data_IF_973617338189
#
_entry.id   IF_973617338189
#
_cell.length_a   1.000
_cell.length_b   1.000
_cell.length_c   1.000
_cell.angle_alpha   90.00
_cell.angle_beta   90.00
_cell.angle_gamma   90.00
#
_symmetry.space_group_name_H-M   'P 1'
#
loop_
_entity.id
_entity.type
_entity.pdbx_description
1 polymer ?
#
# COMPACT_ATOMS: atom_id res chain seq x y z
N UNK A 1 21.73 3.56 -25.40
CA UNK A 1 21.63 4.60 -24.60
C UNK A 1 20.15 5.10 -23.93
N UNK A 2 19.40 5.10 -23.69
CA UNK A 2 17.86 4.80 -23.32
C UNK A 2 16.92 4.75 -24.29
N UNK A 3 15.81 4.21 -24.50
CA UNK A 3 14.68 4.60 -23.42
C UNK A 3 14.42 3.20 -22.85
N UNK A 4 13.61 3.40 -21.33
CA UNK A 4 12.66 2.49 -20.91
C UNK A 4 11.83 2.97 -21.07
N UNK A 5 10.48 2.31 -21.42
CA UNK A 5 9.25 2.83 -21.54
C UNK A 5 7.97 1.63 -20.93
N UNK A 6 8.06 2.40 -19.50
CA UNK A 6 7.27 1.52 -18.49
C UNK A 6 6.71 2.22 -18.29
N UNK A 7 4.72 2.43 -18.47
CA UNK A 7 3.44 3.19 -17.79
C UNK A 7 3.44 1.96 -17.31
N UNK A 8 3.67 2.57 -15.65
CA UNK A 8 2.86 2.75 -14.61
C UNK A 8 1.57 2.67 -14.63
N UNK A 9 1.28 1.81 -13.55
CA UNK A 9 -0.54 2.05 -13.15
C UNK A 9 -0.67 3.63 -12.69
N UNK A 10 -1.34 4.22 -13.37
CA UNK A 10 -1.85 5.52 -13.77
C UNK A 10 -3.19 5.67 -12.42
N UNK A 11 -2.27 5.57 -11.25
CA UNK A 11 -3.60 5.80 -10.07
C UNK A 11 -3.99 7.75 -10.26
N UNK A 12 -5.16 7.59 -11.15
CA UNK A 12 -5.84 8.70 -10.49
C UNK A 12 -6.40 8.76 -9.30
N UNK A 13 -5.70 8.83 -8.51
CA UNK A 13 -6.46 9.40 -6.64
C UNK A 13 -5.98 10.81 -6.13
N UNK A 14 -6.87 11.53 -5.94
CA UNK A 14 -6.47 12.65 -5.60
C UNK A 14 -5.58 12.34 -3.90
N UNK A 15 -4.40 13.22 -4.14
CA UNK A 15 -3.48 12.80 -2.79
C UNK A 15 -4.23 13.41 -1.31
N UNK A 16 -5.23 12.82 -0.94
CA UNK A 16 -4.78 13.12 0.93
C UNK A 16 -3.35 12.15 1.65
N UNK A 17 -3.09 13.17 2.03
CA UNK A 17 -1.51 12.32 2.77
C UNK A 17 -2.26 12.07 4.24
N UNK A 18 -2.13 10.87 3.99
CA UNK A 18 -2.22 9.90 5.42
C UNK A 18 -1.95 10.95 6.76
N UNK A 19 -2.85 11.18 7.38
CA UNK A 19 -2.44 11.64 9.08
C UNK A 19 -2.22 10.51 10.02
N UNK A 20 -0.63 10.63 10.08
CA UNK A 20 -0.32 9.94 11.14
C UNK A 20 -1.17 10.22 12.91
N UNK A 21 -1.83 9.39 13.36
CA UNK A 21 -2.39 9.99 14.77
C UNK A 21 -1.09 10.47 15.39
N UNK A 22 -0.71 11.71 15.60
CA UNK A 22 -0.18 12.42 16.32
C UNK A 22 -0.02 11.86 18.07
N UNK A 23 1.43 10.96 18.76
CA UNK A 23 1.20 10.77 20.15
C UNK A 23 1.22 12.06 20.93
N UNK A 24 0.36 12.13 21.21
CA UNK A 24 0.11 13.36 22.06
C UNK A 24 0.61 13.54 23.69
N UNK A 25 1.83 13.35 23.40
CA UNK A 25 2.51 13.77 24.39
C UNK A 25 2.81 15.33 25.00
N UNK A 26 2.31 16.03 25.57
CA UNK A 26 2.15 17.32 26.32
C UNK A 26 3.54 17.78 26.40
N UNK A 27 3.78 18.78 26.02
CA UNK A 27 4.65 19.98 26.45
C UNK A 27 4.12 21.12 26.44
N UNK A 28 3.73 21.46 27.47
CA UNK A 28 3.38 22.87 28.05
C UNK A 28 4.37 23.56 28.53
N UNK A 29 5.28 24.55 27.59
CA UNK A 29 6.01 25.48 28.93
C UNK A 29 4.86 26.08 29.98
N UNK A 30 5.19 25.70 31.46
CA UNK A 30 4.99 26.40 32.49
C UNK A 30 5.32 27.79 32.63
N UNK A 31 4.78 28.22 32.39
CA UNK A 31 5.02 30.56 32.89
C UNK A 31 4.89 30.57 34.19
N UNK A 32 5.51 30.40 34.97
CA UNK A 32 5.66 30.81 35.91
C UNK A 32 5.72 32.46 36.32
N UNK A 33 4.07 32.81 36.45
CA UNK A 33 3.79 34.33 36.91
C UNK A 33 4.84 35.39 37.78
N UNK A 34 5.38 36.38 37.13
CA UNK A 34 6.31 37.18 37.87
C UNK A 34 5.57 38.76 37.85
N UNK A 35 5.10 39.38 38.70
CA UNK A 35 4.63 41.02 38.31
C UNK A 35 5.62 41.83 38.78
N UNK A 36 5.73 43.17 37.80
CA UNK A 36 6.15 44.30 37.85
C UNK A 36 5.81 44.77 36.18
N UNK A 37 5.35 45.49 35.86
CA UNK A 37 5.46 47.02 36.73
C UNK A 37 6.07 48.17 35.03
N UNK A 38 4.62 48.69 34.90
CA UNK A 38 5.64 50.00 34.08
C UNK A 38 5.89 49.85 32.36
N UNK A 39 5.50 50.39 31.96
CA UNK A 39 6.27 50.94 30.51
C UNK A 39 5.55 50.72 28.98
N UNK A 40 4.64 51.31 28.28
CA UNK A 40 4.75 51.23 26.89
C UNK A 40 5.79 51.55 26.21
N UNK A 41 6.32 50.27 25.91
CA UNK A 41 7.78 50.66 24.88
C UNK A 41 6.99 50.22 23.39
N UNK A 42 7.23 50.43 22.09
CA UNK A 42 7.29 49.63 20.93
C UNK A 42 8.24 48.74 20.42
N UNK A 43 8.02 47.54 21.16
CA UNK A 43 9.31 46.72 20.44
C UNK A 43 8.97 45.39 20.02
N UNK A 44 8.62 45.85 18.42
CA UNK A 44 8.76 44.45 17.55
C UNK A 44 9.36 42.98 17.87
N UNK A 45 8.50 42.31 18.01
CA UNK A 45 8.87 41.25 18.38
C UNK A 45 9.29 40.85 17.16
N UNK A 46 10.79 40.58 17.33
CA UNK A 46 11.66 40.27 16.02
C UNK A 46 11.58 38.30 16.13
N UNK A 47 10.47 38.46 15.01
CA UNK A 47 10.71 36.49 14.81
C UNK A 47 12.29 36.16 14.42
N UNK A 48 12.01 35.39 15.80
CA UNK A 48 13.37 34.67 15.22
C UNK A 48 13.65 33.97 14.47
N UNK A 49 14.36 34.12 13.90
CA UNK A 49 15.06 33.23 11.98
C UNK A 49 15.38 32.18 12.52
N UNK A 50 13.94 30.97 12.49
CA UNK A 50 14.48 29.71 12.19
C UNK A 50 15.22 29.44 11.19
N UNK A 51 16.37 28.81 12.37
CA UNK A 51 17.28 28.15 11.10
C UNK A 51 17.46 27.23 10.55
N UNK A 52 17.35 26.86 9.45
CA UNK A 52 16.61 25.54 8.46
C UNK A 52 17.77 24.09 9.23
N UNK A 53 19.27 24.74 9.77
CA UNK A 53 19.94 23.52 10.95
C UNK A 53 19.58 23.40 12.04
N UNK A 54 18.74 24.23 12.24
CA UNK A 54 17.67 23.28 13.73
C UNK A 54 16.38 22.47 13.67
N UNK A 55 15.71 22.89 12.53
CA UNK A 55 14.73 22.05 11.73
C UNK A 55 15.39 21.13 11.68
N UNK A 56 16.22 20.71 10.55
CA UNK A 56 17.01 19.72 10.20
C UNK A 56 16.97 18.65 11.63
N UNK A 57 18.01 19.48 12.33
CA UNK A 57 18.30 18.48 13.58
C UNK A 57 16.99 17.78 14.31
N UNK A 58 15.80 18.60 14.54
CA UNK A 58 14.39 18.47 15.12
C UNK A 58 14.17 16.82 14.70
N UNK A 59 14.02 17.46 13.53
CA UNK A 59 13.31 16.46 12.25
C UNK A 59 13.97 14.99 12.05
N UNK A 60 15.12 15.04 11.96
CA UNK A 60 16.36 14.04 12.07
C UNK A 60 16.50 13.01 13.61
N UNK A 61 16.09 14.12 14.51
CA UNK A 61 15.83 13.23 15.91
C UNK A 61 14.40 12.13 15.62
N UNK A 62 13.43 13.19 15.54
CA UNK A 62 12.27 12.57 15.59
C UNK A 62 11.96 11.11 14.13
N UNK A 63 12.75 11.25 13.10
CA UNK A 63 12.87 10.46 12.46
C UNK A 63 13.40 9.14 13.02
N UNK A 64 14.79 9.84 13.77
CA UNK A 64 15.51 8.20 14.61
C UNK A 64 14.72 7.84 16.07
N UNK A 65 13.55 8.45 16.32
CA UNK A 65 12.80 7.65 16.91
C UNK A 65 11.48 6.90 16.72
N UNK A 66 10.97 7.23 15.37
CA UNK A 66 10.26 6.74 14.49
C UNK A 66 10.72 5.56 14.28
N UNK A 67 11.86 4.95 13.37
CA UNK A 67 12.33 4.34 12.70
C UNK A 67 12.67 3.24 13.98
N UNK A 68 13.21 3.40 15.28
CA UNK A 68 13.04 2.85 15.89
C UNK A 68 11.67 1.76 16.54
N UNK A 69 10.69 3.00 16.73
CA UNK A 69 9.18 2.41 17.06
C UNK A 69 8.65 1.66 15.84
N UNK A 70 8.91 1.80 14.85
CA UNK A 70 8.16 0.82 13.93
C UNK A 70 9.13 -0.27 13.51
N UNK A 71 10.43 -0.17 13.63
CA UNK A 71 10.79 -1.95 13.85
C UNK A 71 10.87 -2.61 15.10
N UNK A 72 10.09 -1.96 15.87
CA UNK A 72 9.82 -2.98 17.12
C UNK A 72 8.19 -3.41 16.96
N UNK A 73 7.63 -2.68 16.43
CA UNK A 73 6.36 -3.10 15.91
C UNK A 73 5.78 -3.92 14.52
N UNK A 74 6.92 -4.18 13.86
CA UNK A 74 7.47 -4.44 12.71
C UNK A 74 7.13 -6.12 12.66
N UNK A 75 6.13 -6.84 12.54
CA UNK A 75 5.64 -7.75 12.74
C UNK A 75 6.17 -9.31 11.94
N UNK A 76 6.39 -8.92 10.33
CA UNK A 76 7.08 -9.65 9.85
C UNK A 76 9.05 -9.27 9.57
N UNK A 77 9.43 -9.88 10.02
CA UNK A 77 11.18 -10.33 9.94
C UNK A 77 11.68 -10.65 9.12
N UNK A 78 10.38 -11.83 8.14
CA UNK A 78 10.77 -12.03 6.78
C UNK A 78 9.68 -12.12 5.71
N UNK A 79 9.73 -11.55 4.88
CA UNK A 79 8.15 -11.79 4.05
C UNK A 79 7.74 -13.30 4.40
N UNK A 80 6.15 -13.28 4.41
CA UNK A 80 5.05 -14.38 4.60
C UNK A 80 5.11 -15.12 2.97
N UNK A 81 4.93 -16.58 2.80
CA UNK A 81 5.07 -16.85 1.60
C UNK A 81 3.65 -17.15 1.20
N UNK A 82 3.72 -17.08 -0.07
CA UNK A 82 2.22 -17.21 -1.02
C UNK A 82 2.66 -18.82 -1.35
N UNK A 83 1.05 -19.61 -0.40
CA UNK A 83 1.18 -21.20 -0.89
C UNK A 83 1.21 -21.36 -2.52
N UNK A 84 1.30 -22.83 -3.14
CA UNK A 84 0.94 -23.02 -4.30
C UNK A 84 1.96 -23.03 -5.36
N UNK A 85 3.32 -22.34 -4.20
CA UNK A 85 4.82 -22.29 -5.04
C UNK A 85 5.23 -21.93 -6.12
N UNK A 86 4.88 -19.90 -5.65
CA UNK A 86 4.75 -18.68 -6.06
C UNK A 86 6.15 -18.50 -5.77
N UNK A 87 7.15 -17.83 -7.33
CA UNK A 87 8.63 -17.43 -6.79
C UNK A 87 7.96 -16.04 -6.93
N UNK A 88 8.72 -15.43 -5.77
CA UNK A 88 8.28 -13.82 -5.53
C UNK A 88 9.70 -12.93 -5.84
N UNK A 89 9.24 -12.63 -6.97
CA UNK A 89 10.40 -11.23 -7.54
C UNK A 89 10.15 -9.74 -6.92
N UNK A 90 11.01 -9.23 -6.72
CA UNK A 90 10.30 -7.64 -6.11
C UNK A 90 11.59 -6.77 -6.82
N UNK A 91 10.46 -5.52 -6.83
CA UNK A 91 11.61 -4.55 -7.74
C UNK A 91 11.27 -3.11 -7.07
N UNK A 92 11.74 -2.54 -5.83
CA UNK A 92 11.33 -1.62 -5.78
C UNK A 92 10.22 -1.50 -4.85
N UNK A 93 8.48 -1.06 -5.76
CA UNK A 93 7.58 -0.67 -5.25
C UNK A 93 7.01 -2.17 -5.57
N UNK A 94 6.95 -2.91 -6.80
CA UNK A 94 6.53 -3.95 -7.59
C UNK A 94 6.98 -5.09 -7.59
N UNK A 95 5.88 -5.91 -7.04
CA UNK A 95 6.22 -7.12 -7.29
C UNK A 95 5.46 -7.97 -7.88
N UNK A 96 6.28 -9.20 -7.88
CA UNK A 96 5.95 -10.13 -9.18
C UNK A 96 5.44 -11.79 -8.31
N UNK A 97 4.60 -12.20 -8.85
CA UNK A 97 4.61 -13.72 -8.37
C UNK A 97 4.85 -14.41 -9.43
N UNK A 98 5.12 -15.35 -9.88
CA UNK A 98 5.59 -16.30 -10.99
C UNK A 98 5.38 -17.57 -10.74
N UNK A 99 4.34 -18.41 -11.42
CA UNK A 99 4.14 -20.05 -11.15
C UNK A 99 3.71 -20.45 -12.70
N UNK A 100 4.69 -21.28 -12.76
CA UNK A 100 4.95 -22.03 -14.09
C UNK A 100 3.60 -23.51 -13.61
N UNK A 101 2.92 -23.93 -14.65
CA UNK A 101 2.22 -24.78 -14.92
C UNK A 101 2.08 -25.71 -15.70
N UNK A 102 2.04 -26.72 -16.33
CA UNK A 102 2.56 -27.62 -17.30
C UNK A 102 1.59 -26.44 -18.22
N UNK A 103 2.18 -26.28 -19.43
CA UNK A 103 2.34 -25.14 -20.88
C UNK A 103 2.03 -24.08 -20.44
N UNK A 104 2.22 -23.46 -19.22
CA UNK A 104 1.03 -22.50 -19.00
C UNK A 104 2.22 -21.34 -18.04
N UNK A 105 2.61 -20.08 -17.88
CA UNK A 105 2.96 -19.13 -17.08
C UNK A 105 2.02 -17.91 -16.56
N UNK A 106 1.99 -18.17 -15.33
CA UNK A 106 1.19 -17.48 -14.52
C UNK A 106 2.15 -16.49 -14.25
N UNK A 107 1.30 -15.03 -14.38
CA UNK A 107 2.32 -13.93 -13.49
C UNK A 107 1.13 -13.13 -12.85
N UNK A 108 1.71 -12.88 -11.74
CA UNK A 108 0.64 -11.67 -11.07
C UNK A 108 1.65 -10.66 -10.47
N UNK A 109 1.25 -9.06 -10.41
CA UNK A 109 1.95 -8.37 -10.63
C UNK A 109 0.87 -7.54 -9.69
N UNK A 110 1.44 -6.39 -8.49
CA UNK A 110 0.77 -5.34 -7.54
C UNK A 110 2.20 -4.54 -7.13
N UNK A 111 1.18 -3.38 -6.90
CA UNK A 111 2.29 -2.60 -6.42
C UNK A 111 1.63 -1.64 -5.23
N UNK A 112 2.80 -1.61 -4.04
CA UNK A 112 2.23 -1.48 -2.83
C UNK A 112 2.19 -0.03 -2.96
N UNK A 113 2.78 1.09 -3.59
CA UNK A 113 2.20 2.16 -3.43
C UNK A 113 0.36 2.78 -3.57
N UNK A 114 -0.14 3.25 -2.70
CA UNK A 114 -1.12 4.21 -2.60
C UNK A 114 -2.02 2.91 -2.14
N UNK A 115 -1.76 1.79 -1.59
CA UNK A 115 -2.44 0.37 -1.42
C UNK A 115 -3.28 0.06 -0.21
N UNK A 116 -2.66 0.82 0.61
CA UNK A 116 -3.52 1.50 1.84
C UNK A 116 -5.00 1.71 2.08
N UNK A 117 -5.82 1.42 1.94
CA UNK A 117 -7.21 1.88 1.99
C UNK A 117 -7.82 3.27 3.01
N UNK A 118 -8.14 4.35 2.47
CA UNK A 118 -8.21 5.19 3.79
C UNK A 118 -9.01 4.85 4.99
N UNK A 119 -8.73 4.86 6.09
CA UNK A 119 -9.46 4.40 7.19
C UNK A 119 -11.02 5.06 7.20
N UNK A 120 -11.65 4.06 6.93
CA UNK A 120 -13.48 3.97 7.09
C UNK A 120 -13.41 4.48 8.85
N UNK A 121 -13.88 5.91 8.79
CA UNK A 121 -13.92 6.77 10.34
C UNK A 121 -14.93 5.75 10.75
N UNK A 122 -14.98 4.30 11.22
CA UNK A 122 -16.02 3.96 12.17
C UNK A 122 -15.58 4.56 13.35
N UNK A 123 -17.12 4.97 13.62
CA UNK A 123 -17.54 5.71 15.23
C UNK A 123 -17.23 4.29 16.18
N UNK A 124 -16.30 5.00 16.99
CA UNK A 124 -15.40 4.29 17.70
C UNK A 124 -16.52 3.38 18.65
N UNK A 125 -16.55 1.79 18.66
CA UNK A 125 -16.96 1.38 20.11
C UNK A 125 -16.46 1.80 20.77
N UNK A 126 -17.51 2.50 21.90
CA UNK A 126 -17.16 2.62 23.55
C UNK A 126 -16.74 1.36 23.87
N UNK A 127 -16.05 1.99 25.10
CA UNK A 127 -15.78 1.00 25.75
C UNK A 127 -14.33 -0.43 25.22
N UNK A 128 -13.37 -0.24 25.20
CA UNK A 128 -12.30 -1.19 25.99
C UNK A 128 -10.94 -0.47 26.62
N UNK A 129 -10.70 -1.44 27.15
CA UNK A 129 -10.17 -1.19 28.50
C UNK A 129 -8.73 -0.17 28.40
N UNK A 130 -7.95 -0.09 29.54
CA UNK A 130 -7.15 1.12 29.21
C UNK A 130 -5.63 0.54 28.96
N UNK A 131 -5.31 -0.79 28.92
CA UNK A 131 -4.52 -1.94 28.43
C UNK A 131 -4.25 -2.30 26.97
N UNK A 132 -2.89 -2.46 27.02
CA UNK A 132 -3.12 -2.30 24.76
C UNK A 132 -4.21 -1.49 23.62
N UNK A 133 -3.19 -0.32 23.76
CA UNK A 133 -2.99 0.28 22.84
C UNK A 133 -2.71 -0.55 21.76
N UNK A 134 -3.23 -1.77 20.90
CA UNK A 134 -2.85 -2.20 19.52
C UNK A 134 -2.98 -1.14 19.02
N UNK A 135 -1.79 -0.55 17.75
CA UNK A 135 -1.68 0.31 17.32
C UNK A 135 -3.07 -0.10 15.96
N UNK A 136 -3.09 0.52 15.12
CA UNK A 136 -4.25 0.43 13.75
C UNK A 136 -3.62 -0.83 12.95
N UNK A 137 -3.99 -1.67 12.56
CA UNK A 137 -3.12 -2.77 12.13
C UNK A 137 -3.33 -2.66 10.46
N UNK A 138 -2.23 -1.14 10.37
CA UNK A 138 -2.53 -1.35 8.59
C UNK A 138 -2.65 -2.50 7.89
N UNK A 139 -3.39 -2.32 7.00
CA UNK A 139 -3.96 -3.31 6.01
C UNK A 139 -3.57 -2.48 4.46
N UNK A 140 -2.47 -3.47 3.59
CA UNK A 140 -2.19 -3.31 2.08
C UNK A 140 -3.26 -3.88 1.20
N UNK A 141 -3.71 -3.45 0.52
CA UNK A 141 -5.38 -4.40 -0.79
C UNK A 141 -4.45 -3.26 -2.25
N UNK A 142 -3.50 -3.70 -2.21
CA UNK A 142 -3.18 -3.59 -3.85
C UNK A 142 -4.10 -3.86 -4.97
N UNK A 143 -4.32 -3.22 -6.26
CA UNK A 143 -5.01 -3.38 -7.09
C UNK A 143 -3.60 -4.82 -7.40
N UNK A 144 -4.44 -5.71 -8.07
CA UNK A 144 -3.16 -6.87 -9.01
C UNK A 144 -3.73 -7.16 -10.09
N UNK A 145 -2.75 -7.36 -11.06
CA UNK A 145 -3.17 -7.64 -12.54
C UNK A 145 -2.59 -9.10 -12.65
N UNK A 146 -2.75 -10.07 -13.27
CA UNK A 146 -3.14 -11.50 -13.58
C UNK A 146 -2.82 -11.51 -14.99
N UNK A 147 -1.68 -12.07 -15.43
CA UNK A 147 -0.97 -12.55 -16.35
C UNK A 147 -1.06 -13.65 -16.93
N UNK A 148 -1.54 -14.34 -17.82
CA UNK A 148 -1.77 -15.83 -17.98
C UNK A 148 -1.23 -16.24 -19.47
N UNK A 149 -0.06 -16.48 -19.66
CA UNK A 149 0.63 -17.23 -20.85
C UNK A 149 0.69 -18.43 -21.26
N UNK A 150 -0.04 -18.66 -22.46
CA UNK A 150 0.36 -20.18 -22.79
C UNK A 150 1.31 -20.55 -24.10
N UNK A 151 1.72 -21.55 -23.68
CA UNK A 151 3.23 -21.71 -24.49
C UNK A 151 2.76 -22.00 -26.08
N UNK A 152 2.16 -22.59 -26.46
CA UNK A 152 1.26 -21.99 -27.72
C UNK A 152 0.82 -20.51 -28.28
N UNK A 153 0.60 -19.77 -27.52
CA UNK A 153 0.31 -18.41 -28.31
C UNK A 153 1.06 -17.35 -28.59
N UNK A 154 0.97 -16.26 -29.26
CA UNK A 154 1.16 -15.08 -28.94
C UNK A 154 0.57 -13.46 -27.73
N UNK A 155 -0.28 -14.15 -27.38
CA UNK A 155 -1.60 -13.93 -26.52
C UNK A 155 -1.01 -13.83 -25.33
N UNK A 156 -1.31 -12.99 -24.40
CA UNK A 156 -1.16 -13.43 -23.19
C UNK A 156 -2.80 -12.35 -22.91
N UNK A 157 -3.63 -13.22 -22.15
CA UNK A 157 -4.96 -13.20 -21.65
C UNK A 157 -4.40 -12.19 -19.85
N UNK A 158 -4.96 -10.94 -20.03
CA UNK A 158 -4.77 -9.94 -18.52
C UNK A 158 -5.87 -9.61 -18.27
N UNK A 159 -6.20 -9.94 -16.82
CA UNK A 159 -7.01 -9.68 -15.63
C UNK A 159 -6.47 -8.99 -14.58
N UNK A 160 -7.01 -7.55 -14.80
CA UNK A 160 -6.83 -6.53 -13.66
C UNK A 160 -8.08 -6.89 -12.57
N UNK A 161 -7.44 -7.29 -11.49
CA UNK A 161 -8.21 -7.10 -10.23
C UNK A 161 -7.89 -6.19 -8.76
N UNK A 162 -9.28 -6.50 -8.63
CA UNK A 162 -8.84 -5.41 -6.77
C UNK A 162 -10.14 -5.99 -5.90
N UNK A 163 -9.76 -5.43 -4.96
CA UNK A 163 -9.68 -5.63 -3.33
C UNK A 163 -11.08 -4.94 -3.73
N UNK A 164 -12.72 -5.32 -3.35
CA UNK A 164 -13.48 -4.20 -3.05
C UNK A 164 -13.71 -3.40 -1.73
N UNK A 165 -14.24 -2.28 -2.01
CA UNK A 165 -14.08 -1.41 -0.78
C UNK A 165 -15.50 -1.43 0.24
N UNK A 166 -16.14 -2.15 0.08
CA UNK A 166 -17.64 -1.99 0.85
C UNK A 166 -17.71 -3.36 1.50
N UNK A 167 -17.06 -4.23 1.51
CA UNK A 167 -17.17 -5.58 2.20
C UNK A 167 -16.31 -5.98 3.36
N UNK A 168 -15.90 -5.07 4.09
CA UNK A 168 -15.07 -5.58 5.54
C UNK A 168 -16.33 -4.90 6.32
N UNK A 169 -17.31 -5.95 6.64
CA UNK A 169 -18.17 -6.00 7.56
C UNK A 169 -19.51 -6.74 7.32
N UNK A 170 -19.91 -7.71 5.99
CA UNK A 170 -21.49 -8.25 6.58
C UNK A 170 -21.37 -9.36 6.61
N UNK A 171 -21.53 -9.75 8.31
CA UNK A 171 -21.37 -10.76 9.05
C UNK A 171 -23.24 -11.81 7.90
N UNK A 172 -22.89 -11.98 6.85
CA UNK A 172 -23.96 -13.17 6.03
C UNK A 172 -23.41 -14.47 5.57
N UNK A 173 -23.80 -15.33 6.22
CA UNK A 173 -23.05 -16.43 5.36
C UNK A 173 -23.37 -16.97 3.71
N UNK A 174 -22.64 -16.12 3.22
CA UNK A 174 -22.46 -17.14 1.80
C UNK A 174 -20.66 -16.71 0.79
N UNK A 175 -20.07 -17.57 0.38
CA UNK A 175 -18.65 -16.88 0.89
C UNK A 175 -18.33 -15.94 -0.80
N UNK A 176 -18.11 -14.71 0.23
CA UNK A 176 -17.89 -13.63 -0.96
C UNK A 176 -16.85 -13.82 -1.22
N UNK A 177 -16.53 -13.00 -2.55
CA UNK A 177 -15.28 -13.33 -3.58
C UNK A 177 -14.32 -12.08 -2.55
N UNK A 178 -13.17 -12.19 -2.40
CA UNK A 178 -12.32 -11.76 -1.32
C UNK A 178 -11.71 -10.35 -2.68
N UNK A 179 -11.78 -10.89 -3.77
CA UNK A 179 -11.36 -9.89 -4.71
C UNK A 179 -12.15 -10.05 -5.93
N UNK A 180 -12.18 -9.12 -6.92
CA UNK A 180 -13.09 -9.26 -8.12
C UNK A 180 -12.44 -8.77 -9.73
N UNK A 181 -13.07 -9.10 -10.47
CA UNK A 181 -11.88 -9.21 -12.06
C UNK A 181 -12.68 -7.75 -12.24
N UNK A 182 -11.66 -6.55 -12.57
CA UNK A 182 -12.69 -5.14 -13.41
C UNK A 182 -12.95 -5.27 -14.56
N UNK A 183 -11.25 -5.71 -15.23
CA UNK A 183 -10.83 -5.51 -16.62
C UNK A 183 -10.56 -6.94 -17.34
N UNK A 184 -11.06 -7.13 -18.09
CA UNK A 184 -9.66 -8.58 -18.97
C UNK A 184 -9.83 -7.88 -20.39
N UNK A 185 -8.88 -8.14 -21.10
CA UNK A 185 -7.97 -7.88 -22.20
C UNK A 185 -7.24 -9.10 -22.55
N UNK A 186 -7.14 -8.95 -24.38
CA UNK A 186 -5.48 -9.56 -24.96
C UNK A 186 -4.42 -8.54 -24.68
N UNK A 187 -3.30 -9.28 -24.72
CA UNK A 187 -2.07 -8.37 -24.82
C UNK A 187 -1.13 -9.05 -25.51
N UNK A 188 -0.13 -8.59 -26.48
CA UNK A 188 0.87 -9.07 -27.38
C UNK A 188 1.72 -9.50 -26.23
N UNK A 189 2.05 -11.16 -26.48
CA UNK A 189 2.66 -11.78 -25.38
C UNK A 189 4.50 -11.17 -25.71
N UNK A 190 5.08 -10.92 -24.31
CA UNK A 190 6.79 -10.33 -25.08
C UNK A 190 7.09 -8.47 -25.07
N UNK A 191 5.31 -7.72 -25.36
CA UNK A 191 6.17 -6.49 -25.81
C UNK A 191 5.18 -5.98 -24.05
N UNK A 192 6.55 -4.72 -24.27
CA UNK A 192 6.65 -4.27 -22.85
C UNK A 192 5.71 -2.74 -22.38
N UNK A 193 5.23 -2.53 -23.92
CA UNK A 193 3.90 -1.46 -23.58
C UNK A 193 2.67 -1.66 -23.91
N UNK A 194 1.79 -1.25 -22.83
CA UNK A 194 0.46 -1.74 -23.10
C UNK A 194 -0.05 -1.28 -24.34
N UNK A 195 -1.01 -2.50 -24.96
CA UNK A 195 -1.59 -1.65 -26.43
C UNK A 195 -3.02 -1.35 -25.58
N UNK A 196 -2.96 0.38 -26.09
CA UNK A 196 -4.73 0.99 -25.39
C UNK A 196 -5.56 0.64 -26.81
N UNK A 197 -5.32 0.54 -28.11
CA UNK A 197 -6.12 -0.28 -29.18
C UNK A 197 -6.52 -1.64 -28.90
N UNK A 198 -6.45 -2.43 -28.09
CA UNK A 198 -7.06 -4.07 -27.69
C UNK A 198 -7.98 -3.31 -26.97
N UNK A 199 -8.83 -4.45 -27.22
CA UNK A 199 -10.39 -4.47 -27.02
C UNK A 199 -10.22 -4.75 -25.22
N UNK A 200 -10.41 -3.86 -24.14
CA UNK A 200 -10.61 -4.42 -22.78
C UNK A 200 -11.97 -4.38 -22.46
N UNK A 201 -12.52 -5.74 -21.97
CA UNK A 201 -14.07 -5.44 -21.81
C UNK A 201 -13.94 -5.33 -19.87
N UNK A 202 -15.09 -4.61 -19.35
CA UNK A 202 -15.36 -4.54 -18.22
C UNK A 202 -16.42 -4.99 -18.08
N UNK A 203 -15.96 -5.64 -16.44
CA UNK A 203 -17.05 -6.62 -16.23
C UNK A 203 -18.07 -6.05 -15.16
N UNK A 204 -18.42 -5.06 -15.09
CA UNK A 204 -19.27 -4.49 -14.54
C UNK A 204 -20.84 -4.75 -14.88
N UNK A 205 -21.19 -4.75 -16.27
CA UNK A 205 -22.36 -5.55 -17.18
C UNK A 205 -22.24 -6.71 -17.72
N UNK A 206 -21.04 -7.75 -17.52
CA UNK A 206 -21.17 -8.76 -18.10
C UNK A 206 -21.68 -9.70 -17.21
N UNK A 207 -22.27 -10.90 -18.59
CA UNK A 207 -23.23 -11.94 -18.08
C UNK A 207 -22.50 -12.72 -17.00
N UNK A 208 -23.31 -12.79 -15.59
CA UNK A 208 -22.41 -13.64 -14.68
C UNK A 208 -21.99 -14.61 -14.92
N UNK A 209 -22.69 -16.12 -15.67
CA UNK A 209 -22.18 -16.99 -16.03
C UNK A 209 -20.52 -17.00 -16.71
N UNK A 210 -20.31 -15.90 -17.59
CA UNK A 210 -19.22 -15.97 -17.70
C UNK A 210 -18.79 -15.26 -16.83
N UNK A 211 -18.54 -14.77 -15.79
CA UNK A 211 -17.87 -13.97 -14.83
C UNK A 211 -17.36 -14.91 -14.22
N UNK A 212 -18.79 -15.93 -13.41
CA UNK A 212 -18.08 -17.39 -12.84
C UNK A 212 -16.79 -17.98 -13.68
N UNK A 213 -17.27 -18.59 -14.83
CA UNK A 213 -15.93 -18.87 -15.56
C UNK A 213 -15.14 -18.33 -15.17
N UNK A 214 -14.74 -16.86 -15.55
CA UNK A 214 -13.14 -16.13 -15.32
C UNK A 214 -12.59 -16.24 -13.83
N UNK A 215 -13.55 -16.26 -13.10
CA UNK A 215 -13.11 -17.06 -11.40
C UNK A 215 -12.46 -18.09 -11.27
N UNK A 216 -13.22 -18.93 -11.77
CA UNK A 216 -12.78 -20.51 -12.12
C UNK A 216 -11.93 -20.67 -12.89
N UNK A 217 -11.73 -19.90 -13.86
CA UNK A 217 -10.60 -19.77 -14.46
C UNK A 217 -8.69 -19.59 -13.79
N UNK A 218 -9.46 -18.83 -12.57
CA UNK A 218 -8.22 -18.21 -12.05
C UNK A 218 -7.97 -19.27 -10.71
N UNK A 219 -8.99 -19.53 -10.26
CA UNK A 219 -8.86 -20.08 -9.22
C UNK A 219 -8.03 -21.58 -9.71
N UNK A 220 -8.68 -22.02 -10.95
CA UNK A 220 -7.60 -23.49 -11.31
C UNK A 220 -6.06 -23.16 -11.45
N UNK A 221 -5.61 -21.82 -11.57
CA UNK A 221 -4.29 -21.63 -12.14
C UNK A 221 -3.87 -20.67 -10.44
N UNK A 222 -4.39 -21.43 -9.50
CA UNK A 222 -4.00 -20.68 -7.81
C UNK A 222 -4.24 -19.21 -7.58
N UNK A 223 -4.83 -18.73 -8.43
CA UNK A 223 -5.95 -17.38 -7.92
C UNK A 223 -7.28 -17.38 -7.56
N UNK A 224 -6.99 -17.92 -6.10
CA UNK A 224 -8.31 -17.80 -5.57
C UNK A 224 -8.55 -17.15 -3.97
N UNK A 225 -9.55 -17.27 -3.53
CA UNK A 225 -9.29 -16.88 -2.14
C UNK A 225 -8.50 -16.94 -1.03
N UNK A 226 -7.70 -17.55 -1.01
CA UNK A 226 -6.76 -18.27 -0.25
C UNK A 226 -5.30 -17.35 -1.04
N UNK A 227 -5.35 -17.18 -2.22
CA UNK A 227 -4.08 -16.52 -2.36
C UNK A 227 -4.23 -15.20 -2.54
N UNK A 228 -5.30 -14.48 -2.28
CA UNK A 228 -6.12 -13.42 -1.97
C UNK A 228 -5.98 -12.15 -0.62
N UNK A 229 -5.99 -13.50 0.29
CA UNK A 229 -5.64 -13.05 1.64
C UNK A 229 -4.20 -13.35 1.84
N UNK A 230 -3.25 -14.29 1.08
CA UNK A 230 -1.72 -14.28 1.26
C UNK A 230 -1.20 -13.38 0.87
N UNK A 231 -2.05 -12.89 -0.36
CA UNK A 231 -1.62 -11.26 -1.14
C UNK A 231 -1.39 -10.18 -0.41
N UNK A 232 -2.35 -9.91 0.60
CA UNK A 232 -2.81 -8.91 1.22
C UNK A 232 -1.37 -9.28 2.75
N UNK A 233 -1.10 -9.87 2.92
CA UNK A 233 -0.63 -10.22 4.57
C UNK A 233 1.18 -9.81 3.45
N UNK A 234 1.02 -10.73 2.55
CA UNK A 234 2.53 -10.11 1.40
C UNK A 234 2.42 -8.49 1.54
N UNK A 235 1.61 -8.10 0.99
CA UNK A 235 1.80 -6.53 0.47
C UNK A 235 2.28 -5.75 1.82
N UNK A 236 0.93 -5.95 2.53
CA UNK A 236 1.50 -5.22 4.17
C UNK A 236 2.93 -5.68 4.82
N UNK A 237 3.16 -6.66 4.36
CA UNK A 237 4.51 -6.96 4.98
C UNK A 237 5.49 -5.79 4.37
N UNK A 238 5.52 -6.17 2.98
CA UNK A 238 6.54 -5.13 2.06
C UNK A 238 5.61 -3.98 2.17
N UNK A 239 5.15 -3.26 2.14
CA UNK A 239 4.53 -1.75 2.72
C UNK A 239 5.23 -1.48 3.83
N UNK A 240 5.26 -2.18 4.84
CA UNK A 240 6.03 -1.21 6.19
C UNK A 240 7.25 -1.87 5.97
N UNK A 241 7.89 -2.85 5.65
CA UNK A 241 9.32 -2.84 5.49
C UNK A 241 9.95 -1.72 4.11
N UNK A 242 9.31 -1.20 3.08
CA UNK A 242 9.58 -0.18 2.73
C UNK A 242 9.21 0.91 2.73
N UNK A 243 8.44 1.21 3.93
CA UNK A 243 8.13 2.52 4.88
C UNK A 243 9.36 2.40 5.67
N UNK A 244 9.97 1.55 6.53
CA UNK A 244 10.79 1.69 7.43
C UNK A 244 12.24 1.93 6.53
N UNK A 245 12.17 1.82 5.36
CA UNK A 245 13.30 2.12 4.63
C UNK A 245 12.95 3.21 4.44
N UNK A 246 12.16 3.88 3.82
CA UNK A 246 12.05 5.06 3.35
C UNK A 246 12.22 6.47 4.18
N UNK A 247 11.97 6.02 5.75
CA UNK A 247 12.19 6.81 7.32
C UNK A 247 13.77 6.83 7.07
N UNK A 248 14.23 5.77 7.16
CA UNK A 248 15.93 5.83 6.66
C UNK A 248 16.48 6.42 6.11
N UNK A 249 15.80 6.35 4.59
CA UNK A 249 16.18 7.45 3.40
C UNK A 249 15.63 9.15 3.46
N UNK A 250 14.97 9.50 4.27
CA UNK A 250 15.04 10.27 4.21
C UNK A 250 15.30 11.11 5.42
N UNK A 251 15.85 10.45 6.78
CA UNK A 251 16.95 10.77 7.69
C UNK A 251 17.76 10.99 7.16
N UNK A 252 18.05 10.00 6.54
CA UNK A 252 19.87 10.88 5.70
C UNK A 252 20.13 11.84 5.28
N UNK A 253 19.18 11.61 3.97
CA UNK A 253 18.52 13.22 3.31
C UNK A 253 18.88 14.30 3.96
N UNK A 254 17.98 14.31 5.23
CA UNK A 254 17.90 15.72 5.90
C UNK A 254 19.30 15.76 6.83
N UNK A 255 19.87 14.69 7.12
CA UNK A 255 21.47 14.92 7.63
C UNK A 255 22.01 15.12 7.11
N UNK A 256 22.19 15.42 5.25
CA UNK A 256 22.90 15.86 4.84
C UNK A 256 23.09 17.59 4.60
N UNK A 257 24.22 17.65 5.35
CA UNK A 257 25.19 19.35 5.35
C UNK A 257 26.20 19.03 5.17
#
# INVERSE_FOLDING_TARGET
MAVGGGRRCSARGGALLAACPAAAAGCTPRVSGGRAGGGWGEGGRRAQPFSPAAGDKAFAQFLTDEIKEERKIQKHKALPKVSGGWELEVHGTEARLVRKVAGEKITVTFNINNSIPPAVDDEAPEEQKPDEQEEPDITSTPNFVVEVIKDDTKQTLVLDCHYPEDEVGHEGEEESDIFTIREVSFQPTGESDWKDTNYTLNTDSLDWALYDHLMDFLADRGVDNTFADELIELSTALEHQEYIKFLEDLKSFVKCQ
#
